data_IF_278699937069
#
_entry.id   IF_278699937069
#
_cell.length_a   1.000
_cell.length_b   1.000
_cell.length_c   1.000
_cell.angle_alpha   90.00
_cell.angle_beta   90.00
_cell.angle_gamma   90.00
#
_symmetry.space_group_name_H-M   'P 1'
#
loop_
_entity.id
_entity.type
_entity.pdbx_description
1 polymer ?
#
# COMPACT_ATOMS: atom_id res chain seq x y z
N UNK A 1 -7.13 6.67 -6.37
CA UNK A 1 -7.50 6.30 -4.72
C UNK A 1 -9.06 6.02 -4.23
N UNK A 2 -9.62 6.42 -5.06
CA UNK A 2 -11.20 5.75 -4.34
C UNK A 2 -11.67 4.95 -4.88
N UNK A 3 -11.39 4.06 -5.60
CA UNK A 3 -11.69 2.77 -5.94
C UNK A 3 -10.93 1.59 -4.43
N UNK A 4 -10.17 1.75 -4.43
CA UNK A 4 -9.37 0.65 -3.30
C UNK A 4 -9.81 1.22 -1.96
N UNK A 5 -10.18 2.16 -1.69
CA UNK A 5 -10.85 2.86 -0.16
C UNK A 5 -12.29 1.72 -0.35
N UNK A 6 -12.95 2.16 -1.83
CA UNK A 6 -13.97 1.24 -1.14
C UNK A 6 -14.30 0.16 -1.22
N UNK A 7 -12.99 -0.81 -2.02
CA UNK A 7 -13.03 -2.09 -2.15
C UNK A 7 -12.43 -2.44 -0.56
N UNK A 8 -11.58 -2.07 0.28
CA UNK A 8 -11.07 -1.83 1.56
C UNK A 8 -12.43 -2.32 2.26
N UNK A 9 -13.67 -1.26 2.09
CA UNK A 9 -14.71 -1.27 3.59
C UNK A 9 -15.96 -2.45 2.82
N UNK A 10 -15.88 -2.49 1.50
CA UNK A 10 -16.64 -3.62 0.94
C UNK A 10 -16.25 -5.04 1.86
N UNK A 11 -14.87 -5.06 1.83
CA UNK A 11 -13.82 -5.98 2.36
C UNK A 11 -13.84 -6.45 3.51
N UNK A 12 -13.94 -5.18 4.48
CA UNK A 12 -13.88 -5.05 5.58
C UNK A 12 -15.32 -5.58 6.25
N UNK A 13 -16.34 -5.02 5.46
CA UNK A 13 -18.14 -5.34 5.84
C UNK A 13 -18.22 -7.27 5.59
N UNK A 14 -17.22 -7.53 4.39
CA UNK A 14 -17.42 -9.12 3.96
C UNK A 14 -16.68 -9.91 5.54
N UNK A 15 -15.49 -9.40 5.76
CA UNK A 15 -14.82 -10.13 6.58
C UNK A 15 -15.76 -10.30 7.91
N UNK A 16 -16.24 -8.94 8.14
CA UNK A 16 -16.82 -8.79 9.26
C UNK A 16 -18.34 -10.22 9.61
N UNK A 17 -18.42 -10.47 8.43
CA UNK A 17 -20.08 -11.31 8.27
C UNK A 17 -18.96 -12.50 8.29
N UNK A 18 -17.96 -12.98 7.75
CA UNK A 18 -17.80 -14.21 7.38
C UNK A 18 -17.08 -14.81 8.80
N UNK A 19 -16.52 -14.17 9.62
CA UNK A 19 -16.00 -14.27 11.03
C UNK A 19 -17.42 -14.38 11.90
N UNK A 20 -18.55 -13.58 11.36
CA UNK A 20 -19.89 -13.88 12.58
C UNK A 20 -20.65 -15.10 12.08
N UNK A 21 -20.18 -15.32 10.76
CA UNK A 21 -20.74 -17.02 10.46
C UNK A 21 -20.45 -18.30 10.57
N UNK A 22 -19.01 -18.32 10.39
CA UNK A 22 -18.44 -19.33 10.36
C UNK A 22 -17.42 -19.56 11.70
N UNK A 23 -17.69 -18.37 12.66
CA UNK A 23 -16.43 -18.38 13.60
C UNK A 23 -15.34 -17.41 13.68
N UNK A 24 -15.34 -16.42 15.05
CA UNK A 24 -14.01 -15.82 15.04
C UNK A 24 -12.47 -16.25 14.93
N UNK A 25 -12.49 -17.42 14.91
CA UNK A 25 -11.25 -18.26 14.83
C UNK A 25 -11.38 -19.75 14.01
N UNK A 26 -11.99 -19.34 13.11
CA UNK A 26 -12.04 -20.19 11.88
C UNK A 26 -11.32 -19.81 10.95
N UNK A 27 -10.74 -20.50 10.30
CA UNK A 27 -9.81 -20.48 8.73
C UNK A 27 -10.22 -19.21 7.75
N UNK A 28 -11.82 -19.41 7.07
CA UNK A 28 -12.24 -18.63 6.57
C UNK A 28 -12.42 -17.05 7.02
N UNK A 29 -12.76 -16.99 8.64
CA UNK A 29 -12.38 -15.79 8.99
C UNK A 29 -11.04 -15.27 8.85
N UNK A 30 -9.95 -15.92 8.83
CA UNK A 30 -8.76 -15.44 8.91
C UNK A 30 -8.53 -14.55 7.56
N UNK A 31 -8.47 -15.79 6.28
CA UNK A 31 -8.63 -15.57 5.47
C UNK A 31 -9.31 -14.46 4.80
N UNK A 32 -10.34 -14.20 5.16
CA UNK A 32 -10.80 -12.55 4.94
C UNK A 32 -10.75 -11.67 5.64
N UNK A 33 -9.55 -11.74 6.61
CA UNK A 33 -9.04 -10.42 7.00
C UNK A 33 -7.92 -10.57 6.73
N UNK A 34 -7.31 -11.26 5.83
CA UNK A 34 -5.71 -11.41 5.27
C UNK A 34 -5.85 -10.90 4.01
N UNK A 35 -6.77 -10.61 3.33
CA UNK A 35 -7.86 -10.04 2.00
C UNK A 35 -7.38 -8.30 2.64
N UNK A 36 -8.38 -8.29 3.55
CA UNK A 36 -8.03 -6.79 4.15
C UNK A 36 -6.88 -6.34 4.38
N UNK A 37 -6.06 -6.88 4.80
CA UNK A 37 -4.63 -6.70 5.18
C UNK A 37 -3.80 -6.49 3.74
N UNK A 38 -4.13 -6.97 2.63
CA UNK A 38 -3.43 -7.41 1.45
C UNK A 38 -3.96 -5.72 0.84
N UNK A 39 -4.76 -5.36 0.85
CA UNK A 39 -5.76 -4.20 0.15
C UNK A 39 -5.09 -2.97 0.73
N UNK A 40 -5.22 -2.92 2.02
CA UNK A 40 -4.61 -1.98 2.65
C UNK A 40 -2.75 -1.84 2.34
N UNK A 41 -2.21 -2.96 2.70
CA UNK A 41 -0.87 -2.86 2.19
C UNK A 41 -0.29 -2.14 0.61
N UNK A 42 -1.84 -2.37 -0.19
CA UNK A 42 -1.49 -1.82 -1.44
C UNK A 42 -1.90 -0.37 -1.45
N UNK A 43 -3.11 -0.17 -0.65
CA UNK A 43 -3.49 1.29 -0.37
C UNK A 43 -2.07 2.05 -0.14
N UNK A 44 -1.53 1.35 0.92
CA UNK A 44 -0.14 2.50 1.51
C UNK A 44 0.56 2.55 0.64
N UNK A 45 1.13 1.22 -0.11
CA UNK A 45 2.36 1.11 -1.74
C UNK A 45 1.79 2.57 -2.33
N UNK A 46 0.58 2.48 -3.09
CA UNK A 46 -0.10 3.53 -3.92
C UNK A 46 -0.12 4.82 -3.15
N UNK A 47 -0.37 5.45 -2.03
CA UNK A 47 0.10 6.67 -1.41
C UNK A 47 1.71 6.86 -1.31
N UNK A 48 2.48 5.73 -1.09
CA UNK A 48 4.06 6.15 -1.50
C UNK A 48 4.54 6.73 -2.37
N UNK A 49 3.96 5.49 -3.64
CA UNK A 49 4.35 6.18 -5.12
C UNK A 49 4.06 7.33 -5.62
N UNK A 50 2.26 7.80 -4.76
CA UNK A 50 1.53 9.06 -4.92
C UNK A 50 2.93 10.38 -4.23
N UNK A 51 3.53 10.07 -3.65
CA UNK A 51 4.76 11.37 -2.82
C UNK A 51 5.60 11.76 -4.59
N UNK A 52 5.28 13.41 -4.61
CA UNK A 52 6.06 13.69 -5.74
C UNK A 52 7.74 13.67 -5.06
N UNK A 53 8.37 13.44 -6.05
CA UNK A 53 9.93 13.58 -5.91
C UNK A 53 9.92 14.89 -5.65
N UNK A 54 10.94 14.94 -4.80
CA UNK A 54 11.30 16.70 -4.40
C UNK A 54 12.20 17.15 -5.86
N UNK A 55 11.98 18.54 -5.90
CA UNK A 55 12.56 19.04 -6.52
C UNK A 55 14.21 18.76 -6.92
N UNK A 56 15.05 18.49 -5.71
CA UNK A 56 16.51 17.92 -5.74
C UNK A 56 16.51 16.35 -6.13
N UNK A 57 15.37 16.09 -5.91
CA UNK A 57 15.26 13.86 -6.16
C UNK A 57 15.47 14.48 -7.65
N UNK A 58 14.50 15.14 -8.39
CA UNK A 58 13.86 15.37 -10.04
C UNK A 58 15.06 15.82 -10.56
N UNK A 59 16.01 16.31 -10.20
CA UNK A 59 17.45 17.28 -10.25
C UNK A 59 17.97 15.80 -10.89
N UNK A 60 18.56 15.36 -9.25
CA UNK A 60 19.09 14.68 -9.56
C UNK A 60 19.29 13.04 -10.63
N UNK A 61 18.04 12.64 -10.56
CA UNK A 61 17.58 11.51 -11.46
C UNK A 61 17.78 12.16 -13.00
N UNK A 62 17.30 13.49 -13.53
CA UNK A 62 17.74 13.96 -14.76
C UNK A 62 19.16 14.38 -14.83
N UNK A 63 19.92 14.78 -13.93
CA UNK A 63 21.43 14.84 -13.83
C UNK A 63 22.09 14.35 -13.19
N UNK A 64 22.82 12.99 -13.47
CA UNK A 64 23.47 12.11 -12.14
C UNK A 64 24.95 12.54 -12.18
N UNK A 65 25.50 13.09 -13.01
CA UNK A 65 26.63 13.79 -12.71
C UNK A 65 26.76 14.97 -12.22
N UNK A 66 26.00 16.12 -12.09
CA UNK A 66 26.10 16.81 -11.55
C UNK A 66 26.83 16.53 -10.12
N UNK A 67 27.49 17.85 -9.85
CA UNK A 67 28.65 18.00 -8.54
C UNK A 67 27.50 17.78 -7.46
N UNK A 68 26.50 18.05 -7.29
CA UNK A 68 25.32 17.93 -5.89
C UNK A 68 24.31 16.51 -6.52
N UNK A 69 24.94 15.35 -7.33
CA UNK A 69 24.15 14.22 -7.63
C UNK A 69 24.98 13.21 -7.33
N UNK A 70 26.17 13.03 -7.25
CA UNK A 70 27.43 11.87 -6.94
C UNK A 70 27.64 11.46 -6.15
N UNK A 71 26.56 10.31 -6.05
CA UNK A 71 26.99 9.16 -4.98
C UNK A 71 28.82 8.26 -5.33
N UNK A 72 29.24 8.12 -4.52
CA UNK A 72 30.47 7.37 -4.38
C UNK A 72 30.29 6.58 -3.57
N UNK A 73 30.75 5.01 -4.25
CA UNK A 73 30.24 3.41 -3.53
C UNK A 73 31.78 4.00 -2.42
N UNK A 74 32.08 3.53 -1.33
CA UNK A 74 33.14 3.61 -0.40
C UNK A 74 33.63 1.42 -0.56
#
# INVERSE_FOLDING_TARGET
MSNINEQIKKETEEARNVCSTEGASSGDCAAAWDAVEELQAEASHQREKETPKTGFQQYCDDNPDAVECRVYED
#
